data_IF_989680243278
#
_entry.id   IF_989680243278
#
_cell.length_a   1.000
_cell.length_b   1.000
_cell.length_c   1.000
_cell.angle_alpha   90.00
_cell.angle_beta   90.00
_cell.angle_gamma   90.00
#
_symmetry.space_group_name_H-M   'P 1'
#
loop_
_entity.id
_entity.type
_entity.pdbx_description
1 polymer ?
#
# COMPACT_ATOMS: atom_id res chain seq x y z
N UNK A 1 -18.25 -24.91 -29.48
CA UNK A 1 -17.75 -23.26 -28.92
C UNK A 1 -18.28 -21.90 -29.38
N UNK A 2 -18.57 -21.02 -28.53
CA UNK A 2 -18.96 -19.57 -29.09
C UNK A 2 -17.97 -19.19 -29.61
N UNK A 3 -18.07 -18.49 -30.65
CA UNK A 3 -17.01 -18.08 -31.74
C UNK A 3 -16.14 -16.35 -30.53
N UNK A 4 -17.34 -16.21 -30.19
CA UNK A 4 -16.46 -14.90 -29.43
C UNK A 4 -15.69 -15.37 -28.21
N UNK A 5 -15.52 -16.34 -27.41
CA UNK A 5 -14.64 -16.80 -26.73
C UNK A 5 -12.99 -17.41 -27.22
N UNK A 6 -12.45 -16.70 -26.91
CA UNK A 6 -10.68 -16.88 -27.31
C UNK A 6 -9.75 -17.81 -26.18
N UNK A 7 -10.21 -18.44 -25.59
CA UNK A 7 -9.47 -19.00 -24.56
C UNK A 7 -10.61 -19.64 -22.94
N UNK A 8 -10.55 -20.57 -23.01
CA UNK A 8 -11.06 -21.09 -21.77
C UNK A 8 -10.47 -22.19 -20.69
N UNK A 9 -10.26 -21.43 -19.37
CA UNK A 9 -8.99 -22.43 -18.40
C UNK A 9 -10.00 -22.61 -17.14
N UNK A 10 -9.15 -23.69 -16.46
CA UNK A 10 -10.11 -23.47 -15.20
C UNK A 10 -9.70 -22.63 -14.28
N UNK A 11 -10.37 -22.41 -13.17
CA UNK A 11 -10.58 -21.38 -12.64
C UNK A 11 -9.90 -22.07 -10.90
N UNK A 12 -8.63 -21.83 -11.00
CA UNK A 12 -7.38 -22.35 -9.85
C UNK A 12 -7.07 -20.79 -9.12
N UNK A 13 -7.23 -21.30 -7.62
CA UNK A 13 -6.95 -20.04 -6.63
C UNK A 13 -5.19 -19.50 -7.16
N UNK A 14 -5.25 -18.25 -7.09
CA UNK A 14 -4.01 -18.04 -7.36
C UNK A 14 -3.35 -16.90 -6.14
N UNK A 15 -2.05 -17.38 -5.65
CA UNK A 15 -1.59 -16.81 -4.83
C UNK A 15 -1.23 -15.62 -5.19
N UNK A 16 -0.95 -14.71 -4.77
CA UNK A 16 -0.09 -12.86 -4.62
C UNK A 16 0.61 -13.21 -4.78
N UNK A 17 1.89 -12.77 -5.65
CA UNK A 17 3.01 -12.82 -5.73
C UNK A 17 4.04 -11.31 -5.77
N UNK A 18 3.69 -10.31 -5.20
CA UNK A 18 4.21 -9.09 -5.25
C UNK A 18 5.48 -9.08 -4.81
N UNK A 19 6.29 -10.28 -4.37
CA UNK A 19 7.84 -9.97 -4.33
C UNK A 19 8.93 -10.11 -5.60
N UNK A 20 8.25 -10.70 -6.12
CA UNK A 20 8.59 -10.55 -7.44
C UNK A 20 8.84 -10.02 -8.51
N UNK A 21 7.49 -9.07 -8.51
CA UNK A 21 6.78 -8.28 -9.60
C UNK A 21 8.82 -7.32 -10.26
N UNK A 22 9.22 -7.05 -9.25
CA UNK A 22 10.47 -6.05 -9.79
C UNK A 22 11.73 -6.73 -11.19
N UNK A 23 11.86 -8.07 -10.46
CA UNK A 23 11.97 -8.97 -11.32
C UNK A 23 11.38 -9.19 -13.01
N UNK A 24 9.83 -9.61 -12.84
CA UNK A 24 9.36 -9.72 -13.89
C UNK A 24 9.49 -8.61 -14.60
N UNK A 25 9.27 -6.72 -13.96
CA UNK A 25 8.92 -5.73 -14.68
C UNK A 25 10.19 -5.48 -15.28
N UNK A 26 11.63 -6.03 -14.90
CA UNK A 26 13.04 -5.96 -15.11
C UNK A 26 13.94 -4.59 -14.61
N UNK A 27 13.26 -4.15 -13.44
CA UNK A 27 13.11 -3.02 -12.90
C UNK A 27 15.02 -3.85 -11.62
N UNK A 28 14.96 -4.98 -11.47
CA UNK A 28 16.17 -5.29 -10.86
C UNK A 28 17.07 -6.44 -11.60
N UNK A 29 18.10 -6.34 -11.98
CA UNK A 29 19.49 -7.36 -12.29
C UNK A 29 19.32 -8.05 -10.98
N UNK A 30 20.07 -9.41 -11.95
CA UNK A 30 20.55 -10.85 -10.97
C UNK A 30 21.38 -10.23 -9.95
N UNK A 31 20.55 -11.37 -8.52
CA UNK A 31 20.75 -11.03 -7.23
C UNK A 31 20.28 -9.61 -6.71
N UNK A 32 19.34 -8.63 -7.52
CA UNK A 32 17.87 -7.79 -6.85
C UNK A 32 19.07 -6.93 -6.83
N UNK A 33 20.05 -6.17 -7.48
CA UNK A 33 20.96 -5.18 -8.10
C UNK A 33 20.21 -3.72 -8.90
N UNK A 34 19.76 -2.99 -7.90
CA UNK A 34 19.23 -1.67 -8.83
C UNK A 34 20.16 -1.09 -9.83
N UNK A 35 20.07 -1.19 -11.02
CA UNK A 35 20.55 -0.56 -12.09
C UNK A 35 20.53 1.16 -12.07
N UNK A 36 22.20 1.79 -12.09
CA UNK A 36 22.13 3.07 -12.28
C UNK A 36 21.18 3.72 -13.32
N UNK A 37 20.61 3.10 -14.17
CA UNK A 37 20.03 4.08 -15.18
C UNK A 37 18.52 3.30 -15.38
N UNK A 38 18.14 2.44 -14.26
CA UNK A 38 16.82 2.21 -13.72
C UNK A 38 15.75 3.15 -13.79
N UNK A 39 14.69 3.23 -13.89
CA UNK A 39 13.64 4.66 -13.69
C UNK A 39 13.62 4.86 -12.19
N UNK A 40 13.86 3.50 -11.36
CA UNK A 40 14.17 3.90 -10.01
C UNK A 40 14.97 5.20 -9.52
N UNK A 41 15.96 5.04 -9.70
CA UNK A 41 17.17 5.97 -10.41
C UNK A 41 16.67 7.42 -10.45
N UNK A 42 16.65 7.29 -12.01
CA UNK A 42 15.75 8.52 -12.52
C UNK A 42 14.56 9.07 -11.65
N UNK A 43 13.91 8.47 -11.34
CA UNK A 43 12.98 9.09 -10.28
C UNK A 43 13.15 9.29 -9.34
N UNK A 44 14.76 8.61 -8.86
CA UNK A 44 14.85 9.25 -7.81
C UNK A 44 14.28 8.59 -6.31
N UNK A 45 13.80 7.22 -6.55
CA UNK A 45 12.78 6.12 -5.57
C UNK A 45 11.73 7.44 -5.21
N UNK A 46 11.10 7.72 -5.90
CA UNK A 46 9.96 8.62 -5.33
C UNK A 46 10.11 9.48 -4.84
N UNK A 47 11.40 10.22 -3.98
CA UNK A 47 11.72 11.44 -3.25
C UNK A 47 10.71 12.39 -3.65
N UNK A 48 10.26 12.71 -2.44
CA UNK A 48 9.31 14.30 -2.85
C UNK A 48 8.15 13.80 -3.29
N UNK A 49 7.75 12.86 -3.86
CA UNK A 49 6.02 12.73 -3.72
C UNK A 49 5.44 12.52 -2.91
N UNK A 50 4.21 12.72 -3.59
CA UNK A 50 3.14 12.46 -2.57
C UNK A 50 2.26 11.40 -3.29
N UNK A 51 1.94 10.16 -2.37
CA UNK A 51 0.86 8.88 -2.99
C UNK A 51 -0.35 9.38 -2.44
N UNK A 52 -1.44 9.44 -3.17
CA UNK A 52 -2.91 9.08 -2.51
C UNK A 52 -3.24 7.34 -2.94
N UNK A 53 -3.89 6.79 -2.01
CA UNK A 53 -4.42 5.25 -2.27
C UNK A 53 -5.84 5.56 -2.23
N UNK A 54 -6.75 5.42 -3.40
CA UNK A 54 -8.17 5.29 -2.69
C UNK A 54 -8.65 3.65 -2.40
N UNK A 55 -8.72 3.21 -1.62
CA UNK A 55 -8.65 1.91 -1.14
C UNK A 55 -10.03 2.18 0.29
N UNK A 56 -9.80 0.41 0.85
CA UNK A 56 -10.73 0.11 2.02
C UNK A 56 -10.13 0.97 3.34
N UNK A 57 -8.74 1.36 3.22
CA UNK A 57 -8.62 2.38 4.44
C UNK A 57 -6.75 1.84 4.28
N UNK A 58 -6.25 1.80 5.61
CA UNK A 58 -4.73 1.95 6.38
C UNK A 58 -5.15 1.14 7.49
N UNK A 59 -3.91 0.71 7.87
CA UNK A 59 -3.88 0.50 9.12
C UNK A 59 -2.18 0.92 9.75
N UNK A 60 -2.65 2.20 9.83
CA UNK A 60 -1.73 3.11 10.73
C UNK A 60 -0.35 2.37 11.38
N UNK A 61 -0.52 1.31 12.11
CA UNK A 61 0.57 0.96 12.93
C UNK A 61 1.05 0.02 12.12
N UNK A 62 1.13 -0.49 10.93
CA UNK A 62 1.79 -1.51 10.56
C UNK A 62 3.22 -1.09 10.44
N UNK A 63 4.39 -1.72 10.51
CA UNK A 63 5.60 -1.35 10.34
C UNK A 63 5.94 -0.73 8.91
N UNK A 64 5.53 -0.69 7.81
CA UNK A 64 5.65 -0.33 6.41
C UNK A 64 5.41 0.98 6.54
N UNK A 65 4.27 1.66 7.54
CA UNK A 65 4.04 3.28 7.70
C UNK A 65 4.71 3.63 9.00
N UNK A 66 5.74 3.02 9.41
CA UNK A 66 6.66 4.40 10.50
C UNK A 66 7.44 5.02 9.48
N UNK A 67 7.55 6.32 10.23
CA UNK A 67 7.99 7.74 9.73
C UNK A 67 9.67 7.70 10.16
N UNK A 68 10.57 6.26 10.99
CA UNK A 68 11.87 6.61 10.91
C UNK A 68 12.65 7.17 9.83
N UNK A 69 13.07 8.18 10.17
CA UNK A 69 14.19 8.60 9.25
C UNK A 69 13.42 9.87 8.10
N UNK A 70 12.02 9.96 8.17
CA UNK A 70 11.78 10.85 7.37
C UNK A 70 11.86 12.21 7.46
N UNK A 71 11.61 13.39 6.47
CA UNK A 71 11.44 14.19 7.22
C UNK A 71 10.25 14.99 7.59
N UNK A 72 10.19 16.43 7.92
CA UNK A 72 9.22 16.83 8.26
C UNK A 72 7.92 16.88 6.90
N UNK A 73 6.37 17.14 7.25
CA UNK A 73 5.57 16.96 6.13
C UNK A 73 5.89 18.36 5.12
N UNK A 74 5.81 17.74 4.27
CA UNK A 74 6.31 18.83 3.12
C UNK A 74 5.14 20.28 3.20
N UNK A 75 5.63 21.40 3.11
CA UNK A 75 4.84 22.72 3.08
C UNK A 75 3.52 22.60 2.16
N UNK A 76 3.96 22.02 0.85
CA UNK A 76 3.16 21.93 0.02
C UNK A 76 1.63 21.28 -0.12
N UNK A 77 2.22 20.20 1.35
CA UNK A 77 0.73 19.14 1.57
C UNK A 77 -0.57 20.18 2.16
N UNK A 78 -1.36 20.33 1.80
CA UNK A 78 -2.71 20.96 2.87
C UNK A 78 -4.35 19.57 2.53
N UNK A 79 -3.19 18.54 2.65
CA UNK A 79 -4.53 17.65 3.44
C UNK A 79 -4.51 17.28 4.34
N UNK A 80 -5.72 16.81 5.30
CA UNK A 80 -5.85 16.34 6.43
C UNK A 80 -5.92 15.28 7.02
N UNK A 81 -5.60 15.20 8.34
CA UNK A 81 -6.13 13.62 9.19
C UNK A 81 -7.31 13.47 9.84
N UNK A 82 -8.14 13.00 9.48
CA UNK A 82 -9.16 12.75 9.12
C UNK A 82 -9.67 12.00 10.80
N UNK A 83 -9.54 11.99 12.05
CA UNK A 83 -10.01 11.54 12.84
C UNK A 83 -11.87 10.29 12.47
N UNK A 84 -11.70 9.56 13.02
CA UNK A 84 -12.81 8.65 13.08
C UNK A 84 -13.92 8.87 14.57
N UNK A 85 -15.13 8.80 14.86
CA UNK A 85 -15.94 9.20 15.90
C UNK A 85 -15.43 8.55 17.07
N UNK A 86 -14.70 7.46 17.09
CA UNK A 86 -13.69 6.59 18.05
C UNK A 86 -12.32 6.23 18.10
N UNK A 87 -12.20 6.29 16.83
CA UNK A 87 -11.07 6.53 16.47
C UNK A 87 -9.99 7.46 16.19
N UNK A 88 -8.91 7.76 17.08
CA UNK A 88 -8.15 9.00 16.79
C UNK A 88 -7.06 8.45 15.94
N UNK A 89 -7.28 8.59 14.64
CA UNK A 89 -6.26 7.87 13.98
C UNK A 89 -5.29 8.86 13.73
N UNK A 90 -3.73 8.05 13.76
CA UNK A 90 -2.72 8.49 14.05
C UNK A 90 -1.60 8.44 12.54
N UNK A 91 -1.83 10.22 12.03
CA UNK A 91 -0.98 9.97 10.83
C UNK A 91 0.29 10.70 11.74
N UNK A 92 1.68 10.72 10.86
CA UNK A 92 2.51 10.59 10.78
C UNK A 92 3.24 11.18 9.92
N UNK A 93 4.99 11.16 9.73
CA UNK A 93 5.38 12.33 8.34
C UNK A 93 5.67 11.20 7.47
N UNK A 94 5.54 9.88 7.26
CA UNK A 94 5.24 9.41 6.02
C UNK A 94 3.22 9.21 5.46
N UNK A 95 2.77 8.76 6.88
CA UNK A 95 1.38 8.73 6.45
C UNK A 95 1.00 9.84 6.67
N UNK A 96 0.81 10.95 5.91
CA UNK A 96 0.96 12.41 6.51
C UNK A 96 -0.76 12.72 6.07
N UNK A 97 -1.91 12.03 6.16
CA UNK A 97 -3.34 12.32 5.45
C UNK A 97 -3.91 11.37 5.22
N UNK A 98 -5.46 11.21 5.89
CA UNK A 98 -6.11 10.11 5.73
C UNK A 98 -7.73 10.67 5.60
N UNK A 99 -8.72 10.25 4.59
CA UNK A 99 -10.14 10.40 4.77
C UNK A 99 -10.83 9.67 4.30
N UNK A 100 -11.41 9.23 5.11
CA UNK A 100 -12.75 8.33 4.55
C UNK A 100 -14.24 9.28 4.24
N UNK A 101 -14.95 8.18 3.05
CA UNK A 101 -15.80 8.72 2.66
C UNK A 101 -16.96 7.66 2.49
N UNK A 102 -17.94 7.91 3.17
CA UNK A 102 -19.23 6.81 3.56
C UNK A 102 -20.13 7.24 3.08
N UNK A 103 -20.63 8.37 2.09
CA UNK A 103 -22.01 8.79 1.88
C UNK A 103 -22.53 7.57 0.65
N UNK A 104 -21.53 7.12 0.39
CA UNK A 104 -22.18 6.12 -0.80
C UNK A 104 -22.73 4.65 -0.17
N UNK A 105 -21.55 4.61 0.75
CA UNK A 105 -22.21 3.05 1.48
C UNK A 105 -23.36 3.58 1.85
N UNK A 106 -23.90 4.68 2.45
CA UNK A 106 -24.89 5.15 3.68
C UNK A 106 -26.06 4.90 2.39
N UNK A 107 -25.97 5.39 1.09
CA UNK A 107 -26.98 5.40 0.24
C UNK A 107 -27.50 4.23 -0.12
N UNK A 108 -26.19 3.25 -0.23
CA UNK A 108 -26.53 1.70 -0.48
C UNK A 108 -27.48 0.70 0.71
N UNK A 109 -27.65 1.43 1.81
CA UNK A 109 -28.42 0.86 2.66
C UNK A 109 -27.34 0.71 3.89
N UNK A 110 -26.14 0.94 3.55
CA UNK A 110 -24.95 0.45 4.59
C UNK A 110 -25.22 1.31 5.93
N UNK A 111 -24.83 0.61 7.34
CA UNK A 111 -24.62 1.20 8.85
C UNK A 111 -23.59 1.66 9.10
N UNK A 112 -23.73 2.67 9.26
CA UNK A 112 -22.24 3.46 9.86
C UNK A 112 -22.74 3.79 11.17
N UNK A 113 -21.51 3.05 12.22
CA UNK A 113 -21.28 3.19 13.68
C UNK A 113 -19.95 3.73 14.19
N UNK A 114 -20.01 4.30 14.94
CA UNK A 114 -19.14 5.06 15.61
C UNK A 114 -17.58 4.29 15.79
N UNK A 115 -17.95 2.58 15.65
CA UNK A 115 -17.15 2.04 15.15
C UNK A 115 -16.15 2.01 14.08
N UNK A 116 -17.01 1.77 13.11
CA UNK A 116 -16.38 1.62 11.17
C UNK A 116 -16.62 2.73 10.89
N UNK A 117 -16.84 4.53 11.55
CA UNK A 117 -16.67 5.61 10.96
C UNK A 117 -15.45 5.81 11.31
N UNK A 118 -14.77 5.31 10.49
CA UNK A 118 -12.96 5.65 10.19
C UNK A 118 -11.91 5.32 8.59
N UNK A 119 -10.90 6.17 8.73
CA UNK A 119 -10.51 5.43 7.83
C UNK A 119 -9.60 4.46 7.70
N UNK A 120 -9.79 3.61 8.98
CA UNK A 120 -8.91 2.62 9.84
C UNK A 120 -9.55 0.86 8.77
N UNK A 121 -8.25 0.38 8.08
CA UNK A 121 -8.37 -0.47 7.02
C UNK A 121 -8.92 -1.87 8.18
N UNK A 122 -9.91 -2.68 7.93
CA UNK A 122 -10.70 -3.68 8.73
C UNK A 122 -10.07 -4.83 7.69
N UNK A 123 -10.15 -4.65 6.64
CA UNK A 123 -9.83 -5.66 5.28
C UNK A 123 -8.72 -5.91 4.81
N UNK A 124 -7.54 -5.53 5.68
CA UNK A 124 -6.26 -5.13 4.85
C UNK A 124 -5.93 -5.17 3.63
N UNK A 125 -6.77 -4.70 2.33
CA UNK A 125 -6.65 -4.78 1.35
C UNK A 125 -6.07 -3.29 0.84
N UNK A 126 -6.72 -2.24 1.78
CA UNK A 126 -5.78 -0.87 1.57
C UNK A 126 -4.38 -0.58 1.60
N UNK A 127 -3.98 -1.59 3.39
CA UNK A 127 -3.26 -1.48 3.88
C UNK A 127 -2.14 -2.01 2.86
N UNK A 128 -2.42 -3.74 2.39
CA UNK A 128 -1.76 -4.37 1.44
C UNK A 128 -0.89 -3.56 -0.10
N UNK A 129 -2.08 -2.75 -0.41
CA UNK A 129 -1.80 -1.76 -1.78
C UNK A 129 -1.11 -0.32 -1.32
N UNK A 130 -1.30 -0.11 -0.45
CA UNK A 130 -0.59 1.14 0.14
C UNK A 130 0.71 0.84 0.18
N UNK A 131 0.77 -0.29 0.85
CA UNK A 131 2.76 -0.99 1.39
C UNK A 131 3.21 -1.21 -0.30
N UNK A 132 2.38 -2.06 -0.65
CA UNK A 132 3.20 -1.93 -2.21
C UNK A 132 3.33 -0.56 -2.82
N UNK A 133 2.71 0.68 -2.88
CA UNK A 133 2.83 1.64 -3.53
C UNK A 133 3.80 2.40 -2.91
N UNK A 134 4.23 3.01 -1.68
CA UNK A 134 4.93 3.44 -1.09
C UNK A 134 5.20 3.19 1.09
N UNK A 135 4.96 1.45 0.66
CA UNK A 135 5.60 1.14 2.02
C UNK A 135 6.74 1.22 2.15
N UNK A 136 7.32 1.52 4.01
CA UNK A 136 8.78 1.13 3.42
C UNK A 136 9.47 -0.35 4.20
N UNK A 137 10.47 -0.74 4.25
CA UNK A 137 11.23 -2.11 4.39
C UNK A 137 10.80 -2.35 5.55
N UNK A 138 10.23 -3.32 6.01
CA UNK A 138 9.68 -4.16 7.16
C UNK A 138 11.12 -5.72 7.36
N UNK A 139 11.97 -5.41 8.37
CA UNK A 139 12.97 -6.02 8.75
C UNK A 139 12.06 -8.02 9.17
N UNK A 140 12.81 -8.81 8.78
CA UNK A 140 12.44 -9.65 9.18
C UNK A 140 10.87 -10.39 9.12
N UNK A 141 10.79 -9.91 7.99
CA UNK A 141 9.13 -10.20 7.21
C UNK A 141 9.72 -11.76 7.14
N UNK A 142 8.54 -12.67 7.54
CA UNK A 142 8.38 -13.72 6.76
C UNK A 142 6.97 -14.22 6.58
N UNK A 143 6.41 -15.43 5.77
CA UNK A 143 5.26 -16.08 6.27
C UNK A 143 5.29 -17.47 5.87
N UNK A 144 5.33 -17.87 7.17
CA UNK A 144 5.26 -19.34 7.57
C UNK A 144 6.38 -19.90 6.53
N UNK A 145 7.77 -19.29 7.30
CA UNK A 145 9.30 -19.68 6.84
C UNK A 145 9.16 -19.93 5.52
N UNK A 146 8.64 -19.54 5.07
CA UNK A 146 8.67 -19.68 2.79
C UNK A 146 9.45 -18.56 2.50
N UNK A 147 9.09 -16.97 2.97
CA UNK A 147 9.27 -16.11 2.31
C UNK A 147 10.15 -15.26 3.39
N UNK A 148 11.47 -15.47 2.88
CA UNK A 148 12.56 -14.31 3.61
C UNK A 148 12.70 -13.42 2.41
N UNK A 149 12.23 -12.10 2.86
CA UNK A 149 12.22 -10.59 2.52
C UNK A 149 13.99 -10.48 2.74
N UNK A 150 14.67 -10.56 1.38
CA UNK A 150 16.19 -9.91 2.01
C UNK A 150 16.23 -8.59 2.19
N UNK A 151 17.14 -8.58 3.29
CA UNK A 151 17.04 -7.27 3.90
C UNK A 151 17.97 -6.03 3.15
N UNK A 152 17.73 -6.01 1.29
CA UNK A 152 18.25 -4.93 0.57
C UNK A 152 17.37 -4.87 -0.47
N UNK A 153 16.23 -4.07 0.38
CA UNK A 153 15.69 -3.28 -0.46
C UNK A 153 15.22 -1.98 -0.01
N UNK A 154 15.63 -0.94 -0.36
CA UNK A 154 15.59 0.20 0.03
C UNK A 154 15.63 1.35 -1.41
#
# INVERSE_FOLDING_TARGET
MNPSVLSVFPNKAKKLHTTRSWHFLGLLKDGGVIRPDSIWEMARFGKNTIIANLDAGVWPEAASFSNDGFSPIPSRWKGICQHGIKDKFPCNRKLIGVRYFDKGYIAEGGIITAENATARDFAGHGSHTLSTAGGDFVHNVNIYRFVRVPSRWM
#
